data_IF_023902795377
#
_entry.id   IF_023902795377
#
_cell.length_a   1.000
_cell.length_b   1.000
_cell.length_c   1.000
_cell.angle_alpha   90.00
_cell.angle_beta   90.00
_cell.angle_gamma   90.00
#
_symmetry.space_group_name_H-M   'P 1'
#
loop_
_entity.id
_entity.type
_entity.pdbx_description
1 polymer ?
#
# COMPACT_ATOMS: atom_id res chain seq x y z
N UNK A 1 -27.95 -44.29 -9.25
CA UNK A 1 -27.31 -45.03 -10.46
C UNK A 1 -27.56 -44.49 -11.61
N UNK A 2 -26.80 -43.56 -12.61
CA UNK A 2 -25.88 -43.95 -13.14
C UNK A 2 -26.22 -44.63 -14.01
N UNK A 3 -25.89 -44.46 -15.52
CA UNK A 3 -24.57 -44.09 -15.89
C UNK A 3 -25.15 -43.00 -17.67
N UNK A 4 -24.13 -41.92 -17.79
CA UNK A 4 -24.27 -41.44 -19.39
C UNK A 4 -23.27 -41.91 -20.51
N UNK A 5 -24.02 -42.79 -21.77
CA UNK A 5 -23.06 -43.31 -22.86
C UNK A 5 -22.99 -41.98 -23.79
N UNK A 6 -21.68 -41.89 -24.66
CA UNK A 6 -21.65 -40.49 -25.90
C UNK A 6 -22.04 -40.76 -27.20
N UNK A 7 -21.67 -39.81 -28.08
CA UNK A 7 -21.87 -40.03 -29.44
C UNK A 7 -21.66 -40.48 -30.62
N UNK A 8 -21.86 -40.96 -31.34
CA UNK A 8 -21.29 -39.64 -32.93
C UNK A 8 -22.20 -38.88 -33.22
N UNK A 9 -22.30 -38.33 -34.53
CA UNK A 9 -21.04 -38.34 -35.62
C UNK A 9 -21.42 -37.53 -36.56
N UNK A 10 -20.83 -37.72 -37.62
CA UNK A 10 -20.89 -36.51 -38.93
C UNK A 10 -20.83 -34.96 -39.07
N UNK A 11 -19.30 -34.62 -39.17
CA UNK A 11 -18.89 -34.09 -40.48
C UNK A 11 -19.86 -33.24 -41.59
N UNK A 12 -19.50 -32.14 -42.17
CA UNK A 12 -19.25 -32.28 -43.37
C UNK A 12 -18.36 -30.66 -43.52
N UNK A 13 -17.52 -30.43 -44.62
CA UNK A 13 -17.09 -29.05 -45.64
C UNK A 13 -17.05 -29.04 -46.30
N UNK A 14 -17.07 -27.87 -47.09
CA UNK A 14 -16.04 -27.94 -48.67
C UNK A 14 -15.07 -26.51 -48.58
N UNK A 15 -14.22 -27.06 -49.31
CA UNK A 15 -13.14 -26.24 -50.12
C UNK A 15 -13.21 -25.22 -51.12
N UNK A 16 -12.87 -24.05 -50.79
CA UNK A 16 -11.75 -23.36 -52.25
C UNK A 16 -10.85 -22.20 -51.41
N UNK A 17 -9.44 -22.54 -51.24
CA UNK A 17 -8.36 -22.70 -52.17
C UNK A 17 -8.60 -21.36 -53.09
N UNK A 18 -7.86 -20.47 -52.85
CA UNK A 18 -6.65 -19.90 -54.01
C UNK A 18 -5.27 -19.22 -53.25
N UNK A 19 -4.11 -19.41 -53.22
CA UNK A 19 -3.08 -19.42 -53.34
C UNK A 19 -2.21 -19.13 -54.51
N UNK A 20 -0.98 -18.50 -54.58
CA UNK A 20 -0.15 -18.65 -53.42
C UNK A 20 0.98 -17.10 -53.74
N UNK A 21 2.28 -17.50 -53.63
CA UNK A 21 3.89 -16.58 -53.68
C UNK A 21 3.60 -15.38 -52.38
N UNK A 22 4.54 -15.70 -51.71
CA UNK A 22 6.06 -15.79 -52.06
C UNK A 22 6.83 -14.89 -52.19
N UNK A 23 7.97 -14.36 -52.01
CA UNK A 23 8.78 -14.51 -50.81
C UNK A 23 9.10 -13.15 -49.73
N UNK A 24 9.65 -12.90 -48.44
CA UNK A 24 10.67 -13.37 -47.96
C UNK A 24 10.93 -13.62 -46.81
N UNK A 25 12.20 -13.03 -46.08
CA UNK A 25 12.53 -13.22 -44.55
C UNK A 25 13.40 -11.94 -44.91
N UNK A 26 13.98 -11.01 -43.68
CA UNK A 26 15.00 -10.95 -42.73
C UNK A 26 14.36 -10.98 -41.35
N UNK A 27 15.39 -12.08 -40.55
CA UNK A 27 15.25 -12.14 -39.14
C UNK A 27 15.65 -10.59 -38.29
N UNK A 28 15.02 -10.16 -37.31
CA UNK A 28 15.26 -9.47 -36.43
C UNK A 28 14.95 -9.92 -34.96
N UNK A 29 15.52 -10.63 -34.84
CA UNK A 29 15.63 -11.17 -33.09
C UNK A 29 15.93 -10.25 -32.44
N UNK A 30 14.44 -9.38 -31.46
CA UNK A 30 14.14 -8.14 -30.34
C UNK A 30 13.99 -9.30 -29.50
N UNK A 31 14.57 -9.79 -28.43
CA UNK A 31 14.55 -10.40 -27.68
C UNK A 31 13.82 -9.35 -26.39
N UNK A 32 12.51 -9.01 -26.48
CA UNK A 32 11.66 -7.87 -25.44
C UNK A 32 11.86 -9.05 -24.25
N UNK A 33 12.97 -8.71 -23.44
CA UNK A 33 13.18 -8.47 -22.20
C UNK A 33 12.40 -7.74 -21.25
N UNK A 34 11.19 -8.37 -20.99
CA UNK A 34 9.99 -7.78 -19.83
C UNK A 34 10.79 -7.37 -18.97
N UNK A 35 10.90 -6.00 -18.49
CA UNK A 35 11.91 -5.99 -17.64
C UNK A 35 10.96 -5.80 -16.27
N UNK A 36 11.25 -7.24 -15.23
CA UNK A 36 10.77 -7.26 -14.24
C UNK A 36 10.94 -5.75 -13.44
N UNK A 37 10.34 -4.58 -13.98
CA UNK A 37 10.40 -3.56 -12.92
C UNK A 37 10.01 -3.27 -11.58
N UNK A 38 11.12 -2.74 -10.75
CA UNK A 38 11.14 -3.25 -9.14
C UNK A 38 10.26 -3.13 -8.30
N UNK A 39 9.12 -4.76 -8.24
CA UNK A 39 8.27 -4.04 -6.99
C UNK A 39 8.78 -3.25 -5.88
N UNK A 40 7.94 -2.10 -5.53
CA UNK A 40 7.87 -1.50 -4.60
C UNK A 40 8.64 -1.74 -3.68
N UNK A 41 10.03 -2.58 -2.63
CA UNK A 41 9.92 -3.00 -2.27
C UNK A 41 9.73 -2.18 -0.77
N UNK A 42 9.45 -3.12 0.49
CA UNK A 42 9.24 -2.45 1.74
C UNK A 42 10.79 -2.35 2.47
N UNK A 43 11.09 -2.10 1.40
CA UNK A 43 12.66 -1.15 2.51
C UNK A 43 12.96 0.07 3.04
N UNK A 44 12.06 0.35 4.25
CA UNK A 44 12.38 0.89 5.22
C UNK A 44 13.59 0.03 5.78
N UNK A 45 14.59 1.30 6.50
CA UNK A 45 15.80 0.84 7.10
C UNK A 45 15.38 -0.61 8.24
N UNK A 46 15.99 -1.55 8.31
CA UNK A 46 15.46 -3.15 8.47
C UNK A 46 15.55 -3.05 10.15
N UNK A 47 16.31 -1.75 10.95
CA UNK A 47 16.77 -1.49 12.32
C UNK A 47 16.09 0.01 13.20
N UNK A 48 15.72 0.60 12.12
CA UNK A 48 15.01 2.01 12.47
C UNK A 48 14.00 1.78 13.45
N UNK A 49 14.15 2.45 14.58
CA UNK A 49 13.23 2.28 15.87
C UNK A 49 11.81 3.25 15.12
N UNK A 50 11.67 4.09 14.28
CA UNK A 50 11.03 5.32 13.79
C UNK A 50 9.96 4.86 12.70
N UNK A 51 9.90 2.92 12.39
CA UNK A 51 9.03 2.46 11.53
C UNK A 51 7.08 3.10 12.16
N UNK A 52 7.51 3.55 13.19
CA UNK A 52 5.77 3.85 13.34
C UNK A 52 5.90 5.05 14.10
N UNK A 53 5.73 5.79 12.88
CA UNK A 53 5.69 7.60 13.33
C UNK A 53 4.46 8.25 12.27
N UNK A 54 4.23 9.85 12.83
CA UNK A 54 3.74 10.67 12.28
C UNK A 54 4.98 12.06 12.24
N UNK A 55 4.69 12.93 10.22
CA UNK A 55 5.39 14.34 10.26
C UNK A 55 5.48 14.78 11.38
N UNK A 56 6.41 15.21 12.17
CA UNK A 56 6.56 16.34 13.37
C UNK A 56 5.55 17.72 13.51
N UNK A 57 5.74 18.08 12.23
CA UNK A 57 4.57 19.38 11.28
C UNK A 57 3.50 18.94 11.57
N UNK A 58 2.88 17.64 11.96
CA UNK A 58 1.67 17.30 12.21
C UNK A 58 1.55 17.07 13.72
N UNK A 59 2.74 17.37 14.06
CA UNK A 59 2.72 17.02 16.22
C UNK A 59 3.05 18.46 16.64
N UNK A 60 2.87 19.59 15.83
CA UNK A 60 3.16 20.88 16.32
C UNK A 60 2.55 21.18 17.75
N UNK A 61 1.47 20.91 17.93
CA UNK A 61 0.34 20.75 19.71
C UNK A 61 0.81 19.97 20.47
N UNK A 62 1.96 18.90 20.44
CA UNK A 62 2.10 18.60 21.61
C UNK A 62 3.56 18.98 22.17
N UNK A 63 3.67 18.59 23.49
CA UNK A 63 5.10 19.06 23.81
C UNK A 63 5.88 18.10 24.11
N UNK A 64 7.40 18.07 24.17
CA UNK A 64 8.40 17.24 23.84
C UNK A 64 8.11 15.91 25.20
N UNK A 65 7.62 15.92 26.29
CA UNK A 65 7.17 15.04 27.38
C UNK A 65 5.76 14.24 26.88
N UNK A 66 4.98 14.80 26.13
CA UNK A 66 3.94 14.33 25.35
C UNK A 66 4.29 13.50 23.98
N UNK A 67 5.46 13.20 23.74
CA UNK A 67 6.29 12.65 22.43
C UNK A 67 6.67 11.28 22.70
N UNK A 68 6.64 10.21 22.21
CA UNK A 68 7.43 8.44 22.06
C UNK A 68 8.65 9.12 22.18
N UNK A 69 9.66 9.55 21.40
CA UNK A 69 10.65 9.89 21.34
C UNK A 69 11.04 11.12 21.99
N UNK A 70 12.24 11.32 22.51
CA UNK A 70 12.56 12.54 23.10
C UNK A 70 13.37 13.58 21.79
N UNK A 71 13.71 12.94 21.05
CA UNK A 71 14.49 13.29 19.57
C UNK A 71 13.91 13.10 18.12
N UNK A 72 13.60 13.52 17.07
CA UNK A 72 12.79 13.71 16.71
C UNK A 72 13.78 12.63 15.91
N UNK A 73 12.99 11.29 14.97
CA UNK A 73 14.06 10.37 13.93
C UNK A 73 14.23 10.81 12.71
N UNK A 74 14.70 10.40 11.99
CA UNK A 74 14.65 10.53 10.63
C UNK A 74 14.10 9.58 10.03
N UNK A 75 12.93 9.16 8.79
CA UNK A 75 12.27 7.91 8.49
C UNK A 75 11.87 8.29 7.55
N UNK A 76 11.07 7.04 6.40
CA UNK A 76 10.82 7.15 4.94
C UNK A 76 9.08 7.30 5.24
N UNK A 77 8.68 7.95 5.15
CA UNK A 77 6.77 8.44 5.21
C UNK A 77 6.18 8.51 3.53
N UNK A 78 5.51 8.47 3.56
CA UNK A 78 4.10 8.29 2.68
C UNK A 78 3.60 9.69 2.72
N UNK A 79 3.55 10.29 1.68
CA UNK A 79 3.06 11.64 1.36
C UNK A 79 1.17 11.72 0.61
N UNK A 80 0.68 12.28 0.81
CA UNK A 80 -0.79 13.04 0.21
C UNK A 80 0.02 13.88 -0.11
N UNK A 81 -0.62 14.50 -1.86
CA UNK A 81 -0.65 15.69 -1.94
C UNK A 81 -1.30 17.15 -0.92
N UNK A 82 -1.57 17.12 0.17
CA UNK A 82 -1.59 17.70 0.93
C UNK A 82 -0.47 17.63 2.29
N UNK A 83 0.51 17.52 1.79
CA UNK A 83 1.74 16.76 2.84
C UNK A 83 1.33 16.33 4.12
N UNK A 84 -0.10 15.36 4.01
CA UNK A 84 -0.29 14.56 5.04
C UNK A 84 0.65 13.16 5.51
N UNK A 85 1.66 13.54 6.18
CA UNK A 85 2.64 12.60 6.12
C UNK A 85 2.68 11.32 7.46
N UNK A 86 3.47 10.11 7.09
CA UNK A 86 3.28 9.21 8.32
C UNK A 86 3.76 8.02 7.75
N UNK A 87 4.74 7.10 8.22
CA UNK A 87 5.00 5.92 7.67
C UNK A 87 3.90 4.59 7.75
N UNK A 88 4.16 3.85 6.25
CA UNK A 88 3.29 3.31 6.00
C UNK A 88 2.70 2.22 6.68
N UNK A 89 3.02 1.40 7.56
CA UNK A 89 2.09 0.61 8.74
C UNK A 89 1.29 1.83 9.50
N UNK A 90 1.36 3.16 9.83
CA UNK A 90 1.19 3.75 10.98
C UNK A 90 -0.81 3.59 10.54
N UNK A 91 -1.23 3.84 11.75
CA UNK A 91 -2.95 3.16 11.14
C UNK A 91 -3.77 5.06 11.50
N UNK A 92 -4.86 5.08 10.14
CA UNK A 92 -5.10 6.44 9.83
C UNK A 92 -6.79 6.11 9.86
N UNK A 93 -7.72 7.39 10.29
CA UNK A 93 -8.59 7.17 9.90
C UNK A 93 -8.96 7.93 9.04
N UNK A 94 -9.60 7.23 7.67
CA UNK A 94 -10.31 8.12 6.30
C UNK A 94 -11.05 8.07 6.45
N UNK A 95 -12.19 9.30 6.15
CA UNK A 95 -14.02 9.69 6.19
C UNK A 95 -14.46 8.82 6.89
N UNK A 96 -13.98 8.32 7.77
CA UNK A 96 -14.16 7.13 9.32
C UNK A 96 -13.76 6.15 9.22
N UNK A 97 -13.30 5.49 7.89
CA UNK A 97 -12.63 4.56 7.35
C UNK A 97 -11.35 4.56 8.38
N UNK A 98 -11.14 2.57 9.14
CA UNK A 98 -9.62 2.53 9.62
C UNK A 98 -9.04 1.81 8.95
N UNK A 99 -7.55 1.71 8.44
CA UNK A 99 -6.69 1.60 7.58
C UNK A 99 -5.19 2.30 7.96
N UNK A 100 -4.23 1.24 7.44
CA UNK A 100 -3.11 1.62 7.39
C UNK A 100 -2.61 2.83 5.92
N UNK A 101 -1.49 3.88 6.71
CA UNK A 101 -0.96 4.76 5.80
C UNK A 101 -0.93 3.78 4.58
N UNK A 102 -0.59 3.07 4.21
CA UNK A 102 -0.23 2.13 2.39
C UNK A 102 -1.33 1.73 2.12
N UNK A 103 -2.24 1.88 2.60
CA UNK A 103 -3.81 1.27 2.27
C UNK A 103 -4.71 2.69 1.99
N UNK A 104 -4.44 3.49 2.48
CA UNK A 104 -4.55 4.91 2.22
C UNK A 104 -4.25 5.63 1.45
N UNK A 105 -2.69 5.34 0.63
CA UNK A 105 -2.32 5.56 -0.60
C UNK A 105 -2.67 4.64 -1.49
N UNK A 106 -2.63 3.38 -1.32
CA UNK A 106 -3.13 2.60 -2.58
C UNK A 106 -4.64 3.55 -3.11
N UNK A 107 -5.00 4.64 -2.57
CA UNK A 107 -6.59 4.72 -2.68
C UNK A 107 -6.15 6.16 -3.38
N UNK A 108 -5.70 6.98 -2.80
CA UNK A 108 -4.96 8.43 -3.24
C UNK A 108 -4.02 8.79 -3.90
N UNK A 109 -2.92 7.72 -3.89
CA UNK A 109 -1.57 8.40 -4.45
C UNK A 109 -0.68 9.47 -3.86
N UNK A 110 0.74 8.18 -2.98
CA UNK A 110 0.90 9.04 -2.27
C UNK A 110 2.74 8.79 -3.12
N UNK A 111 3.28 9.72 -2.42
CA UNK A 111 5.08 10.09 -2.47
C UNK A 111 5.84 9.54 -1.45
N UNK A 112 6.52 8.46 -1.56
CA UNK A 112 7.92 8.09 -0.59
C UNK A 112 8.70 9.37 -0.10
N UNK A 113 8.70 10.13 1.10
CA UNK A 113 9.47 10.51 1.34
C UNK A 113 10.12 10.84 2.46
N UNK A 114 11.47 11.21 2.89
CA UNK A 114 12.54 11.01 4.02
C UNK A 114 12.32 12.12 4.92
N UNK A 115 12.33 12.13 6.00
CA UNK A 115 10.94 13.42 6.92
C UNK A 115 11.61 13.16 8.49
N UNK A 116 11.82 14.76 8.88
CA UNK A 116 11.75 14.25 10.23
C UNK A 116 9.74 13.78 11.06
N UNK A 117 10.50 12.76 11.89
CA UNK A 117 9.34 11.80 12.42
C UNK A 117 9.28 11.95 13.80
N UNK A 118 7.72 11.65 14.57
CA UNK A 118 7.74 11.41 16.03
C UNK A 118 6.37 10.48 16.27
N UNK A 119 5.84 10.35 17.47
CA UNK A 119 4.73 9.59 17.94
C UNK A 119 4.12 10.27 18.88
N UNK A 120 2.89 11.03 18.89
CA UNK A 120 1.89 10.95 20.64
C UNK A 120 2.53 9.72 21.43
N UNK A 121 2.72 9.91 22.64
CA UNK A 121 2.70 8.98 24.11
C UNK A 121 1.19 8.24 24.19
N UNK A 122 1.36 7.09 23.83
CA UNK A 122 0.16 6.34 23.94
C UNK A 122 -1.06 6.91 25.11
N UNK A 123 -1.86 7.80 24.24
CA UNK A 123 -2.96 8.31 25.18
C UNK A 123 -4.48 7.50 24.86
N UNK A 124 -5.33 6.78 25.11
CA UNK A 124 -6.45 5.73 24.42
C UNK A 124 -7.03 6.60 24.09
N UNK A 125 -7.55 6.26 22.82
CA UNK A 125 -8.45 6.46 21.49
C UNK A 125 -7.89 7.78 21.05
N UNK A 126 -6.71 8.99 21.29
CA UNK A 126 -6.16 9.96 21.00
C UNK A 126 -6.10 9.83 19.48
N UNK A 127 -6.44 10.47 18.62
CA UNK A 127 -6.47 10.48 17.08
C UNK A 127 -5.69 12.45 16.84
N UNK A 128 -4.44 12.58 15.98
CA UNK A 128 -3.83 13.82 15.70
C UNK A 128 -4.63 14.14 14.49
N UNK A 129 -5.04 15.20 14.08
CA UNK A 129 -6.11 15.71 12.91
C UNK A 129 -4.58 15.82 11.85
N UNK A 130 -4.99 15.57 10.39
CA UNK A 130 -4.08 15.80 9.42
C UNK A 130 -3.73 17.21 8.68
N UNK A 131 -3.38 17.41 7.63
CA UNK A 131 -4.09 18.51 7.12
C UNK A 131 -5.20 18.16 5.64
N UNK A 132 -4.76 16.92 5.46
CA UNK A 132 -6.11 16.55 4.63
C UNK A 132 -7.79 16.19 5.28
N UNK A 133 -8.83 16.99 4.36
CA UNK A 133 -9.74 16.81 5.13
C UNK A 133 -10.64 15.61 5.17
N UNK A 134 -10.64 15.18 6.55
CA UNK A 134 -11.21 13.99 7.16
C UNK A 134 -10.20 12.68 6.78
N UNK A 135 -9.05 13.13 6.98
CA UNK A 135 -7.79 11.90 7.74
C UNK A 135 -7.21 12.52 8.97
N UNK A 136 -7.19 11.54 9.77
CA UNK A 136 -6.45 11.68 10.80
C UNK A 136 -5.47 10.45 11.33
N UNK A 137 -4.74 10.80 11.91
CA UNK A 137 -3.43 9.77 12.62
C UNK A 137 -4.28 9.23 13.62
N UNK A 138 -3.74 7.76 14.28
CA UNK A 138 -4.57 7.25 15.31
C UNK A 138 -2.68 6.76 16.02
N UNK A 139 -2.90 6.31 17.73
CA UNK A 139 -2.05 6.06 18.58
C UNK A 139 -1.46 4.77 17.99
N UNK A 140 -2.03 4.25 17.16
CA UNK A 140 -1.54 2.80 16.48
C UNK A 140 -0.70 2.31 15.15
N UNK A 141 -0.07 1.63 14.96
CA UNK A 141 0.65 0.92 13.47
C UNK A 141 0.68 -0.78 13.36
N UNK A 142 0.46 -0.88 12.44
CA UNK A 142 1.33 -2.81 11.99
C UNK A 142 3.18 -1.65 12.08
N UNK A 143 3.59 -3.64 12.53
CA UNK A 143 5.26 -3.26 12.80
C UNK A 143 5.36 -4.05 11.67
N UNK A 144 4.98 -4.80 10.53
CA UNK A 144 5.43 -5.41 9.90
C UNK A 144 4.43 -5.30 8.65
N UNK A 145 3.49 -3.95 8.48
CA UNK A 145 3.10 -3.47 7.65
C UNK A 145 2.35 -4.45 6.69
N UNK A 146 1.63 -5.64 7.03
CA UNK A 146 0.19 -6.99 7.08
C UNK A 146 -0.84 -6.56 6.53
N UNK A 147 -1.67 -7.02 5.92
CA UNK A 147 -3.33 -6.74 5.97
C UNK A 147 -3.65 -7.44 7.25
N UNK A 148 -2.92 -8.53 8.12
CA UNK A 148 -3.50 -9.03 9.01
C UNK A 148 -3.60 -8.44 10.46
N UNK A 149 -2.38 -7.72 11.05
CA UNK A 149 -1.93 -6.04 11.48
C UNK A 149 -2.83 -5.77 11.45
N UNK A 150 -3.26 -5.00 9.98
CA UNK A 150 -4.14 -3.87 9.92
C UNK A 150 -5.76 -4.73 9.94
N UNK A 151 -5.78 -5.47 10.22
CA UNK A 151 -7.81 -6.17 10.51
C UNK A 151 -7.60 -6.39 11.41
N UNK A 152 -6.51 -6.70 12.72
CA UNK A 152 -6.32 -6.74 14.27
C UNK A 152 -6.64 -4.92 14.94
N UNK A 153 -5.30 -4.52 14.05
CA UNK A 153 -5.81 -3.00 14.68
C UNK A 153 -7.24 -2.15 14.39
N UNK A 154 -8.05 -2.43 13.05
CA UNK A 154 -8.96 -2.07 12.55
C UNK A 154 -10.21 -2.35 13.59
N UNK A 155 -9.82 -3.70 14.55
CA UNK A 155 -11.08 -3.93 15.52
C UNK A 155 -10.53 -2.93 17.01
N UNK A 156 -9.24 -2.96 17.08
CA UNK A 156 -9.05 -2.50 18.44
C UNK A 156 -9.36 -1.00 18.70
N UNK A 157 -9.21 -0.28 17.08
CA UNK A 157 -9.57 1.07 17.39
C UNK A 157 -10.93 1.18 17.17
N UNK A 158 -11.68 0.29 16.40
CA UNK A 158 -13.29 0.61 16.72
C UNK A 158 -14.14 0.37 17.73
N UNK A 159 -12.90 -0.33 18.60
CA UNK A 159 -13.32 -0.62 20.35
C UNK A 159 -12.73 0.22 21.28
N UNK A 160 -12.50 1.60 20.61
CA UNK A 160 -11.67 2.98 21.74
C UNK A 160 -11.10 2.76 23.05
N UNK A 161 -9.99 1.78 22.33
CA UNK A 161 -8.93 1.53 22.55
C UNK A 161 -7.98 2.58 22.48
#
# INVERSE_FOLDING_TARGET
MAVFPMKPSAESTPKSSLEPSAESLPDSSVQSSTESGPEPSAQGDVDSPFRVCVDVRALSAFQSHQLLFEKHGMAWVLCDANESCTTAGHMVVFRGQVMMMNTYCDIVGCEKRSMHVNSPRNTRGLRVQSRTGGLAYTVFAARHETRMEEGVLLVVIRLGL
#
